data_IF_029311200304
#
_entry.id   IF_029311200304
#
_cell.length_a   1.000
_cell.length_b   1.000
_cell.length_c   1.000
_cell.angle_alpha   90.00
_cell.angle_beta   90.00
_cell.angle_gamma   90.00
#
_symmetry.space_group_name_H-M   'P 1'
#
loop_
_entity.id
_entity.type
_entity.pdbx_description
1 polymer ?
#
# COMPACT_ATOMS: atom_id res chain seq x y z
N UNK A 1 -46.34 55.11 25.82
CA UNK A 1 -44.81 55.08 25.56
C UNK A 1 -44.52 53.83 26.82
N UNK A 2 -43.44 52.91 26.31
CA UNK A 2 -43.04 51.75 26.73
C UNK A 2 -41.63 51.97 26.45
N UNK A 3 -40.67 51.94 27.28
CA UNK A 3 -39.17 52.15 27.29
C UNK A 3 -38.74 50.71 26.64
N UNK A 4 -37.94 50.28 25.88
CA UNK A 4 -37.60 49.47 25.40
C UNK A 4 -35.88 49.58 26.12
N UNK A 5 -35.39 48.27 27.00
CA UNK A 5 -34.47 47.78 27.61
C UNK A 5 -33.43 47.91 27.15
N UNK A 6 -31.96 48.94 27.57
CA UNK A 6 -30.60 48.84 27.16
C UNK A 6 -30.54 47.51 26.90
N UNK A 7 -29.47 47.11 25.67
CA UNK A 7 -28.88 46.13 25.16
C UNK A 7 -27.70 45.86 25.77
N UNK A 8 -27.25 45.27 26.54
CA UNK A 8 -26.11 45.17 27.40
C UNK A 8 -24.63 44.98 25.90
N UNK A 9 -23.76 45.82 25.67
CA UNK A 9 -22.81 45.32 25.08
C UNK A 9 -21.76 44.19 25.06
N UNK A 10 -21.68 43.41 24.31
CA UNK A 10 -21.12 42.37 24.70
C UNK A 10 -19.75 42.32 25.17
N UNK A 11 -19.13 42.31 26.45
CA UNK A 11 -18.12 42.63 27.22
C UNK A 11 -16.70 41.62 26.21
N UNK A 12 -15.77 42.50 26.02
CA UNK A 12 -14.75 41.35 25.30
C UNK A 12 -14.08 39.96 26.07
N UNK A 13 -14.13 39.28 24.84
CA UNK A 13 -13.64 37.97 25.52
C UNK A 13 -11.95 38.30 25.79
N UNK A 14 -11.50 38.37 26.74
CA UNK A 14 -10.28 38.35 27.31
C UNK A 14 -9.65 36.60 27.09
N UNK A 15 -9.01 36.30 25.56
CA UNK A 15 -8.07 35.53 25.80
C UNK A 15 -7.12 35.80 26.66
N UNK A 16 -7.21 34.64 26.87
CA UNK A 16 -5.93 34.21 28.05
C UNK A 16 -4.78 33.94 27.22
N UNK A 17 -4.30 34.71 27.08
CA UNK A 17 -2.39 34.59 27.00
C UNK A 17 -2.56 33.00 26.75
N UNK A 18 -1.80 32.71 25.47
CA UNK A 18 -0.67 31.22 25.82
C UNK A 18 -0.08 31.32 26.87
N UNK A 19 -0.59 30.20 28.06
CA UNK A 19 0.88 30.32 29.38
C UNK A 19 1.67 29.25 28.43
N UNK A 20 2.83 29.48 28.76
CA UNK A 20 3.71 29.13 27.75
C UNK A 20 4.51 27.92 29.20
N UNK A 21 3.46 26.66 29.04
CA UNK A 21 3.90 25.60 30.16
C UNK A 21 5.28 25.33 30.29
N UNK A 22 6.04 25.49 29.34
CA UNK A 22 7.48 25.05 29.37
C UNK A 22 8.81 26.00 29.84
N UNK A 23 8.13 27.57 30.11
CA UNK A 23 9.11 28.23 30.75
C UNK A 23 9.02 27.93 32.24
N UNK A 24 7.40 28.04 32.82
CA UNK A 24 6.68 27.90 34.00
C UNK A 24 7.44 26.80 34.97
N UNK A 25 7.59 25.43 34.11
CA UNK A 25 7.97 24.21 34.50
C UNK A 25 9.62 23.97 35.21
N UNK A 26 9.91 23.60 36.09
CA UNK A 26 11.76 22.88 35.93
C UNK A 26 11.53 21.97 35.22
N UNK A 27 12.56 21.60 34.55
CA UNK A 27 13.53 20.65 34.08
C UNK A 27 13.01 19.20 34.57
N UNK A 28 12.87 18.77 36.44
CA UNK A 28 13.07 18.02 36.85
C UNK A 28 11.21 17.64 37.66
N UNK A 29 10.30 18.60 37.18
CA UNK A 29 9.01 18.74 36.85
C UNK A 29 8.66 18.08 35.68
N UNK A 30 9.50 18.20 34.40
CA UNK A 30 8.97 18.05 33.06
C UNK A 30 9.03 16.18 33.29
N UNK A 31 10.33 15.55 33.79
CA UNK A 31 10.57 14.90 33.58
C UNK A 31 9.67 13.49 34.62
N UNK A 32 9.51 14.56 35.76
CA UNK A 32 8.23 13.76 36.49
C UNK A 32 7.10 13.42 36.20
N UNK A 33 6.51 14.50 35.68
CA UNK A 33 4.77 14.53 35.27
C UNK A 33 4.70 14.01 33.43
N UNK A 34 6.01 14.15 33.05
CA UNK A 34 5.64 13.55 31.04
C UNK A 34 6.68 12.07 30.90
N UNK A 35 7.52 12.12 31.83
CA UNK A 35 8.70 10.85 31.52
C UNK A 35 9.84 11.08 30.62
N UNK A 36 9.85 12.66 29.90
CA UNK A 36 10.45 12.85 29.31
C UNK A 36 11.89 12.77 29.47
N UNK A 37 13.00 12.20 29.08
CA UNK A 37 14.42 12.12 29.06
C UNK A 37 15.03 13.60 28.76
N UNK A 38 15.81 13.70 28.77
CA UNK A 38 16.54 15.64 28.93
C UNK A 38 16.96 15.64 27.32
N UNK A 39 17.01 14.73 26.56
CA UNK A 39 16.92 14.83 25.33
C UNK A 39 15.87 15.14 24.50
N UNK A 40 14.43 14.10 25.08
CA UNK A 40 13.44 14.38 24.42
C UNK A 40 12.75 15.88 25.27
N UNK A 41 13.26 16.25 26.06
CA UNK A 41 12.69 17.93 26.70
C UNK A 41 13.30 18.64 25.38
N UNK A 42 14.60 18.50 25.39
CA UNK A 42 14.97 19.46 24.17
C UNK A 42 14.78 19.17 22.49
N UNK A 43 14.01 17.92 22.26
CA UNK A 43 13.21 17.82 21.09
C UNK A 43 11.98 18.05 20.94
N UNK A 44 11.51 18.18 22.27
CA UNK A 44 9.78 18.88 21.98
C UNK A 44 10.07 20.36 22.34
N UNK A 45 11.16 21.00 23.03
CA UNK A 45 11.25 22.86 23.13
C UNK A 45 11.42 22.89 21.80
N UNK A 46 12.57 22.31 21.02
CA UNK A 46 12.68 22.79 19.89
C UNK A 46 12.05 22.78 18.36
N UNK A 47 10.84 21.73 18.98
CA UNK A 47 9.62 21.33 17.74
C UNK A 47 8.78 22.72 17.81
N UNK A 48 9.04 22.73 19.22
CA UNK A 48 7.41 23.74 19.39
C UNK A 48 8.06 25.28 19.53
N UNK A 49 9.51 25.51 20.26
CA UNK A 49 9.99 26.87 19.95
C UNK A 49 9.61 27.91 18.41
N UNK A 50 9.53 27.09 17.48
CA UNK A 50 9.29 27.66 15.98
C UNK A 50 8.00 27.99 15.98
N UNK A 51 6.85 27.02 16.57
CA UNK A 51 5.25 27.31 16.62
C UNK A 51 4.73 28.10 17.61
N UNK A 52 5.25 28.86 18.85
CA UNK A 52 5.51 29.65 19.61
C UNK A 52 5.66 31.31 18.95
N UNK A 53 7.07 30.88 18.87
CA UNK A 53 8.13 32.06 18.52
C UNK A 53 7.15 32.86 16.80
N UNK A 54 6.65 31.74 16.14
CA UNK A 54 5.92 32.50 15.32
C UNK A 54 5.06 33.31 15.35
N UNK A 55 5.01 34.45 15.18
CA UNK A 55 3.79 35.06 15.09
C UNK A 55 3.01 35.13 14.22
N UNK A 56 1.60 34.33 14.51
CA UNK A 56 0.87 33.37 13.68
C UNK A 56 0.12 34.72 13.76
N UNK A 57 -0.34 35.43 12.25
CA UNK A 57 -1.28 36.54 12.11
C UNK A 57 -2.43 35.83 12.49
N UNK A 58 -2.52 35.34 12.87
CA UNK A 58 -4.13 34.16 12.92
C UNK A 58 -5.33 35.32 13.54
N UNK A 59 -4.88 36.31 14.70
CA UNK A 59 -5.63 36.91 15.41
C UNK A 59 -5.55 38.69 15.54
N UNK A 60 -4.76 38.77 14.63
CA UNK A 60 -5.03 40.24 14.07
C UNK A 60 -5.42 40.60 12.60
N UNK A 61 -7.02 40.98 12.50
CA UNK A 61 -7.31 40.92 11.55
C UNK A 61 -6.58 42.10 10.78
N UNK A 62 -5.87 41.80 8.85
CA UNK A 62 -5.53 42.77 8.39
C UNK A 62 -6.35 44.18 8.57
N UNK A 63 -5.63 45.66 8.31
CA UNK A 63 -6.74 46.58 8.77
C UNK A 63 -6.91 46.91 7.22
N UNK A 64 -7.79 47.36 6.52
CA UNK A 64 -8.10 47.48 4.98
C UNK A 64 -6.92 48.29 4.49
N UNK A 65 -5.98 48.63 4.92
CA UNK A 65 -5.00 49.37 4.04
C UNK A 65 -3.86 48.48 3.78
N UNK A 66 -3.43 47.97 5.18
CA UNK A 66 -2.67 46.67 4.85
C UNK A 66 -3.29 45.51 3.77
N UNK A 67 -4.58 45.82 3.88
CA UNK A 67 -4.65 44.27 2.71
C UNK A 67 -5.08 45.13 1.40
N UNK A 68 -5.08 46.34 1.44
CA UNK A 68 -4.45 46.94 -0.01
C UNK A 68 -2.89 47.08 -0.58
N UNK A 69 -2.26 47.51 0.33
CA UNK A 69 -0.53 47.38 0.30
C UNK A 69 -0.14 45.93 0.27
N UNK A 70 -0.71 45.31 0.76
CA UNK A 70 -0.37 43.49 0.35
C UNK A 70 -1.02 43.02 -1.11
N UNK A 71 -1.93 43.60 -1.54
CA UNK A 71 -2.65 43.62 -2.94
C UNK A 71 -1.65 44.13 -3.88
N UNK A 72 -1.36 45.53 -3.81
CA UNK A 72 -0.57 46.16 -4.59
C UNK A 72 1.13 45.75 -4.40
N UNK A 73 1.51 45.08 -3.30
CA UNK A 73 2.69 44.63 -3.58
C UNK A 73 2.80 43.27 -4.06
N UNK A 74 1.88 42.14 -4.39
CA UNK A 74 1.77 41.58 -5.29
C UNK A 74 1.26 41.38 -6.61
N UNK A 75 0.53 42.67 -7.08
CA UNK A 75 0.56 43.44 -8.38
C UNK A 75 2.09 43.89 -8.60
N UNK A 76 2.66 44.49 -7.99
CA UNK A 76 3.76 45.06 -8.30
C UNK A 76 5.05 43.81 -8.58
N UNK A 77 5.14 42.67 -7.70
CA UNK A 77 5.54 41.41 -8.00
C UNK A 77 5.66 40.74 -9.26
N UNK A 78 4.28 40.83 -9.84
CA UNK A 78 3.74 40.40 -11.33
C UNK A 78 4.21 40.84 -12.34
N UNK A 79 4.60 42.34 -12.18
CA UNK A 79 5.22 43.60 -13.07
C UNK A 79 6.61 43.56 -13.39
N UNK A 80 7.75 42.71 -12.02
CA UNK A 80 8.92 42.59 -12.37
C UNK A 80 9.01 41.53 -12.62
N UNK A 81 9.20 40.90 -14.11
CA UNK A 81 9.94 39.73 -14.82
C UNK A 81 10.52 40.26 -15.79
N UNK A 82 11.58 40.28 -16.32
CA UNK A 82 11.82 40.24 -17.70
C UNK A 82 12.60 39.18 -18.20
N UNK A 83 12.19 38.58 -19.28
CA UNK A 83 12.68 37.70 -20.26
C UNK A 83 14.14 38.53 -20.82
N UNK A 84 15.31 37.75 -20.81
CA UNK A 84 16.09 37.43 -21.77
C UNK A 84 17.73 37.23 -21.38
N UNK A 85 18.19 35.71 -21.88
CA UNK A 85 19.60 35.34 -22.15
C UNK A 85 20.99 35.76 -21.67
N UNK A 86 22.15 34.83 -21.15
CA UNK A 86 22.38 34.26 -22.11
C UNK A 86 24.36 35.24 -21.78
N UNK A 87 25.50 34.21 -20.63
CA UNK A 87 26.71 34.11 -21.89
C UNK A 87 27.67 34.57 -20.37
N UNK A 88 28.27 33.16 -20.27
CA UNK A 88 29.75 32.84 -19.55
C UNK A 88 30.80 33.83 -18.23
N UNK A 89 30.77 32.44 -18.02
CA UNK A 89 32.07 32.05 -16.95
C UNK A 89 33.16 32.56 -16.59
N UNK A 90 33.66 31.87 -15.59
CA UNK A 90 34.92 31.87 -14.81
C UNK A 90 35.26 33.02 -13.34
N UNK A 91 35.86 31.99 -12.54
CA UNK A 91 36.71 31.81 -11.70
C UNK A 91 36.92 31.44 -10.38
N UNK A 92 37.74 30.93 -9.88
CA UNK A 92 38.73 30.88 -8.34
C UNK A 92 37.62 29.70 -7.07
N UNK A 93 38.93 28.63 -7.70
CA UNK A 93 38.44 27.86 -6.10
C UNK A 93 39.97 27.30 -5.25
N UNK A 94 40.46 27.96 -4.53
CA UNK A 94 40.95 27.84 -3.53
C UNK A 94 40.91 27.07 -2.35
N UNK A 95 41.28 25.50 -1.79
CA UNK A 95 42.05 25.70 -0.60
C UNK A 95 41.74 25.79 0.49
N UNK A 96 41.36 24.65 0.99
CA UNK A 96 42.34 23.87 1.78
C UNK A 96 41.88 22.39 2.93
N UNK A 97 43.07 21.48 2.59
CA UNK A 97 42.79 20.17 3.82
C UNK A 97 41.50 19.37 4.15
N UNK A 98 41.49 18.40 3.60
CA UNK A 98 41.76 16.69 4.24
C UNK A 98 42.54 16.78 5.69
N UNK A 99 42.44 15.47 6.55
CA UNK A 99 42.38 13.86 5.63
C UNK A 99 41.65 13.12 6.24
N UNK A 100 41.83 12.16 5.95
CA UNK A 100 41.28 10.32 6.27
C UNK A 100 42.57 9.65 5.82
N UNK A 101 43.78 8.96 6.15
CA UNK A 101 44.73 8.11 5.64
C UNK A 101 44.33 6.85 5.17
N UNK A 102 45.14 6.65 4.21
CA UNK A 102 45.64 5.70 2.89
C UNK A 102 47.24 5.80 3.45
N UNK A 103 48.07 4.67 3.13
CA UNK A 103 49.19 4.26 2.22
C UNK A 103 49.78 2.81 2.34
N UNK A 104 50.64 2.28 2.20
CA UNK A 104 50.46 1.93 0.67
C UNK A 104 51.17 0.56 -0.01
N UNK A 105 50.86 0.30 -1.30
CA UNK A 105 51.58 -0.99 -2.01
C UNK A 105 52.97 -0.92 -2.21
N UNK A 106 53.80 -1.75 -2.56
CA UNK A 106 54.19 -2.19 -4.09
C UNK A 106 54.13 -3.09 -4.82
N UNK A 107 53.17 -2.81 -6.15
CA UNK A 107 54.13 -2.94 -7.22
C UNK A 107 54.52 -4.56 -7.56
N UNK A 108 54.29 -5.06 -9.20
CA UNK A 108 54.26 -6.42 -9.54
C UNK A 108 55.93 -6.75 -10.56
N UNK A 109 56.26 -7.81 -11.00
CA UNK A 109 56.78 -8.17 -12.23
C UNK A 109 55.86 -9.21 -12.66
N UNK A 110 55.90 -9.42 -14.29
CA UNK A 110 55.00 -10.51 -14.37
C UNK A 110 55.96 -11.67 -15.96
N UNK A 111 55.75 -12.99 -15.51
CA UNK A 111 56.21 -13.84 -16.17
C UNK A 111 55.14 -14.43 -17.15
N UNK A 112 55.82 -14.18 -17.91
CA UNK A 112 55.49 -15.12 -19.73
C UNK A 112 55.48 -15.98 -19.51
N UNK A 113 53.99 -16.89 -20.25
CA UNK A 113 54.08 -18.46 -20.43
C UNK A 113 53.23 -18.09 -21.92
N UNK A 114 54.32 -18.38 -22.76
CA UNK A 114 53.46 -18.59 -24.07
C UNK A 114 53.02 -19.60 -24.54
N UNK A 115 51.02 -20.07 -24.53
CA UNK A 115 51.01 -21.31 -25.43
C UNK A 115 49.78 -20.95 -26.52
N UNK A 116 50.14 -21.07 -27.67
CA UNK A 116 49.32 -21.82 -28.83
C UNK A 116 48.20 -20.99 -29.27
N UNK A 117 48.44 -20.12 -30.71
CA UNK A 117 47.01 -19.90 -31.42
C UNK A 117 46.46 -21.21 -32.03
N UNK A 118 45.47 -21.49 -31.40
CA UNK A 118 44.21 -22.33 -32.52
C UNK A 118 43.44 -21.79 -33.00
N UNK A 119 43.41 -21.36 -34.18
CA UNK A 119 42.30 -20.64 -35.12
C UNK A 119 41.06 -21.21 -34.87
N UNK A 120 40.03 -21.12 -33.88
CA UNK A 120 38.96 -21.42 -34.01
C UNK A 120 38.07 -20.26 -34.75
N UNK A 121 37.41 -20.79 -36.09
CA UNK A 121 36.35 -19.37 -36.48
C UNK A 121 35.34 -19.02 -35.70
N UNK A 122 35.04 -17.51 -35.87
CA UNK A 122 33.76 -17.16 -35.53
C UNK A 122 32.62 -17.92 -36.59
N UNK A 123 32.36 -18.49 -35.98
CA UNK A 123 30.73 -18.66 -36.45
C UNK A 123 29.83 -17.86 -35.53
N UNK A 124 29.58 -16.72 -35.30
CA UNK A 124 28.82 -15.96 -35.44
C UNK A 124 27.52 -15.81 -35.70
N UNK A 125 26.55 -16.43 -35.28
CA UNK A 125 25.50 -16.13 -35.93
C UNK A 125 25.29 -14.65 -36.07
N UNK A 126 25.19 -13.99 -37.45
CA UNK A 126 24.71 -12.98 -37.48
C UNK A 126 23.67 -12.35 -37.02
N UNK A 127 23.39 -11.72 -36.16
CA UNK A 127 22.12 -11.37 -34.90
C UNK A 127 21.24 -10.15 -36.16
N UNK A 128 20.56 -10.65 -36.78
CA UNK A 128 19.54 -9.24 -37.37
C UNK A 128 18.73 -8.43 -37.08
N UNK A 129 20.32 -7.12 -36.83
CA UNK A 129 20.09 -5.76 -37.00
C UNK A 129 19.74 -5.07 -38.15
N UNK A 130 18.21 -5.05 -37.82
CA UNK A 130 17.32 -4.37 -38.83
C UNK A 130 16.06 -3.72 -38.14
N UNK A 131 16.48 -3.12 -36.55
CA UNK A 131 15.25 -1.63 -36.45
C UNK A 131 15.99 -0.83 -36.52
N UNK A 132 15.08 0.44 -36.83
CA UNK A 132 16.21 1.93 -36.36
C UNK A 132 15.71 2.23 -35.15
N UNK A 133 16.96 2.59 -33.91
CA UNK A 133 17.41 2.93 -33.00
C UNK A 133 16.47 4.24 -33.22
N UNK A 134 15.10 4.34 -32.48
CA UNK A 134 14.57 6.27 -32.49
C UNK A 134 15.05 6.45 -31.04
N UNK A 135 16.09 5.90 -30.63
CA UNK A 135 16.57 6.24 -29.21
C UNK A 135 15.41 6.62 -28.15
N UNK A 136 16.06 8.24 -28.00
CA UNK A 136 14.73 8.93 -27.04
C UNK A 136 13.53 9.04 -27.22
N UNK A 137 13.15 8.63 -28.98
CA UNK A 137 11.76 9.11 -29.30
C UNK A 137 10.96 7.90 -28.76
N UNK A 138 11.42 6.89 -28.58
CA UNK A 138 10.91 5.41 -28.13
C UNK A 138 9.76 6.31 -26.85
N UNK A 139 10.07 6.71 -25.89
CA UNK A 139 9.80 7.17 -25.06
C UNK A 139 8.38 8.13 -25.11
N UNK A 140 8.12 8.33 -26.30
CA UNK A 140 6.77 8.88 -26.59
C UNK A 140 6.30 8.53 -27.51
N UNK A 141 4.66 8.51 -27.81
CA UNK A 141 3.71 8.49 -28.38
C UNK A 141 4.10 8.83 -30.00
N UNK A 142 3.77 8.31 -30.94
CA UNK A 142 3.85 8.60 -32.66
C UNK A 142 2.99 10.23 -32.07
N UNK A 143 3.75 11.16 -33.15
CA UNK A 143 3.53 12.49 -33.09
C UNK A 143 1.91 12.93 -33.32
N UNK A 144 1.63 11.69 -34.49
CA UNK A 144 0.12 11.57 -34.82
C UNK A 144 -0.81 11.49 -33.60
N UNK A 145 -0.54 11.15 -32.44
CA UNK A 145 -1.62 10.96 -31.49
C UNK A 145 -0.92 12.17 -30.39
N UNK A 146 -0.31 12.67 -30.83
CA UNK A 146 -0.65 14.07 -29.51
C UNK A 146 -1.59 14.72 -29.76
N UNK A 147 -2.49 14.70 -28.24
CA UNK A 147 -3.70 15.68 -28.18
C UNK A 147 -4.89 15.27 -28.24
N UNK A 148 -4.76 13.79 -29.39
CA UNK A 148 -5.80 13.37 -29.03
C UNK A 148 -6.35 12.47 -27.67
N UNK A 149 -7.58 12.34 -27.69
CA UNK A 149 -8.40 12.18 -26.01
C UNK A 149 -8.70 10.76 -25.92
N UNK A 150 -8.72 10.09 -27.57
CA UNK A 150 -8.38 8.58 -27.45
C UNK A 150 -7.93 7.97 -28.74
N UNK A 151 -7.06 7.03 -28.12
CA UNK A 151 -6.40 6.34 -28.94
C UNK A 151 -7.09 5.36 -29.06
N UNK A 152 -7.19 4.44 -30.25
CA UNK A 152 -7.95 3.16 -30.54
C UNK A 152 -6.74 2.04 -30.21
N UNK A 153 -6.70 1.14 -29.22
CA UNK A 153 -6.01 0.36 -29.10
C UNK A 153 -6.76 -1.04 -29.39
N UNK A 154 -5.83 -2.23 -29.62
CA UNK A 154 -6.16 -3.44 -29.66
C UNK A 154 -6.73 -4.00 -28.26
N UNK A 155 -7.03 -5.74 -28.31
CA UNK A 155 -7.45 -6.17 -27.36
C UNK A 155 -5.89 -6.75 -26.86
N UNK A 156 -5.87 -7.20 -25.38
CA UNK A 156 -4.72 -7.28 -24.47
C UNK A 156 -4.27 -8.74 -25.39
N UNK A 157 -3.46 -9.67 -25.32
CA UNK A 157 -2.64 -11.10 -25.41
C UNK A 157 -3.32 -12.00 -25.07
N UNK A 158 -3.91 -13.09 -24.86
CA UNK A 158 -4.76 -13.91 -24.50
C UNK A 158 -3.52 -15.12 -24.34
N UNK A 159 -3.46 -15.62 -23.40
CA UNK A 159 -2.81 -17.07 -22.59
C UNK A 159 -2.79 -17.66 -23.73
N UNK A 160 -3.84 -18.56 -24.04
CA UNK A 160 -3.93 -19.68 -25.57
C UNK A 160 -2.83 -18.92 -26.72
N UNK A 161 -2.98 -17.72 -26.82
CA UNK A 161 -2.34 -17.60 -28.16
C UNK A 161 -0.65 -17.62 -28.05
N UNK A 162 -0.27 -16.98 -26.64
CA UNK A 162 0.94 -17.11 -26.33
C UNK A 162 1.47 -18.86 -25.83
N UNK A 163 0.79 -19.39 -25.81
CA UNK A 163 1.41 -20.67 -25.70
C UNK A 163 1.32 -21.61 -26.93
N UNK A 164 0.86 -21.14 -28.01
CA UNK A 164 1.25 -21.16 -29.47
C UNK A 164 2.60 -20.54 -29.90
N UNK A 165 3.09 -19.37 -29.50
CA UNK A 165 4.67 -18.85 -29.62
C UNK A 165 5.93 -19.84 -29.26
N UNK A 166 6.87 -19.66 -29.69
CA UNK A 166 8.36 -19.53 -29.48
C UNK A 166 8.44 -19.04 -28.09
N UNK A 167 9.74 -19.66 -27.55
CA UNK A 167 10.26 -18.72 -26.61
C UNK A 167 11.07 -17.62 -27.14
N UNK A 168 11.78 -17.97 -28.29
CA UNK A 168 12.76 -16.42 -28.39
C UNK A 168 11.68 -15.60 -28.63
N UNK A 169 10.03 -15.77 -29.55
CA UNK A 169 8.80 -14.65 -29.69
C UNK A 169 8.63 -13.97 -28.50
N UNK A 170 8.56 -15.41 -27.54
CA UNK A 170 7.75 -14.30 -26.32
C UNK A 170 9.18 -13.29 -25.92
N UNK A 171 10.11 -13.66 -25.62
CA UNK A 171 11.01 -13.04 -25.14
C UNK A 171 11.31 -11.53 -26.20
N UNK A 172 11.44 -11.43 -27.54
CA UNK A 172 10.93 -10.51 -28.12
C UNK A 172 9.84 -9.79 -28.25
N UNK A 173 8.60 -10.36 -27.84
CA UNK A 173 7.55 -9.10 -27.38
C UNK A 173 7.50 -8.71 -25.68
N UNK A 174 7.97 -9.75 -25.17
CA UNK A 174 8.18 -8.90 -23.80
C UNK A 174 9.00 -7.69 -23.67
N UNK A 175 9.98 -7.45 -24.42
CA UNK A 175 10.37 -5.98 -25.18
C UNK A 175 9.76 -5.24 -25.54
N UNK A 176 8.80 -5.44 -26.77
CA UNK A 176 8.04 -4.40 -27.12
C UNK A 176 6.95 -4.45 -26.12
N UNK A 177 6.56 -5.15 -25.44
CA UNK A 177 5.28 -4.82 -24.33
C UNK A 177 5.68 -3.51 -23.36
N UNK A 178 7.19 -3.85 -22.93
CA UNK A 178 8.22 -3.11 -21.96
C UNK A 178 8.53 -2.01 -22.64
N UNK A 179 8.58 -1.79 -23.30
CA UNK A 179 8.78 -0.29 -24.06
C UNK A 179 7.68 0.73 -24.43
N UNK A 180 6.35 -0.04 -24.65
CA UNK A 180 4.89 0.65 -24.39
C UNK A 180 4.85 0.77 -23.07
N UNK A 181 4.93 -0.01 -22.26
CA UNK A 181 4.68 0.40 -21.18
C UNK A 181 5.43 1.86 -20.18
N UNK A 182 6.51 1.71 -20.46
CA UNK A 182 7.76 2.43 -20.64
C UNK A 182 7.25 3.79 -20.61
N UNK A 183 6.98 4.25 -22.30
CA UNK A 183 6.16 5.11 -22.56
C UNK A 183 5.06 5.61 -22.60
N UNK A 184 3.82 4.42 -21.91
CA UNK A 184 2.74 4.95 -21.40
C UNK A 184 3.19 5.45 -19.94
N UNK A 185 4.03 5.19 -18.78
CA UNK A 185 4.46 5.77 -18.18
C UNK A 185 4.84 7.22 -17.78
N UNK A 186 5.86 7.19 -18.81
CA UNK A 186 6.32 8.28 -19.42
C UNK A 186 5.07 9.54 -19.50
N UNK A 187 4.01 9.63 -20.08
CA UNK A 187 3.41 10.05 -20.62
C UNK A 187 1.85 10.33 -19.56
N UNK A 188 2.09 9.37 -18.93
CA UNK A 188 1.16 9.37 -17.31
C UNK A 188 1.71 10.39 -16.54
N UNK A 189 3.07 10.39 -16.40
CA UNK A 189 4.20 11.47 -15.35
C UNK A 189 3.68 12.37 -15.98
N UNK A 190 3.55 12.67 -17.49
CA UNK A 190 3.69 14.07 -17.90
C UNK A 190 2.18 14.91 -18.12
N UNK A 191 1.05 13.51 -18.14
CA UNK A 191 -0.20 14.19 -18.09
C UNK A 191 -0.38 14.53 -16.50
N UNK A 192 0.01 14.09 -15.11
CA UNK A 192 -0.22 14.03 -13.99
C UNK A 192 0.71 15.96 -13.75
N UNK A 193 1.74 16.00 -13.99
CA UNK A 193 2.31 17.51 -14.48
C UNK A 193 1.84 18.39 -14.68
N UNK A 194 1.29 18.09 -16.11
CA UNK A 194 0.46 19.10 -16.71
C UNK A 194 -1.12 19.21 -16.23
N UNK A 195 -1.54 18.84 -15.13
CA UNK A 195 -2.92 18.16 -14.40
C UNK A 195 -3.93 18.10 -15.45
N UNK A 196 -3.49 17.16 -16.92
CA UNK A 196 -4.18 16.47 -17.42
C UNK A 196 -4.81 15.27 -17.45
N UNK A 197 -5.75 14.86 -17.89
CA UNK A 197 -6.47 13.70 -17.63
C UNK A 197 -5.73 12.63 -18.87
N UNK A 198 -5.71 11.59 -18.75
CA UNK A 198 -4.66 10.29 -19.43
C UNK A 198 -5.34 10.17 -19.87
N UNK A 199 -4.49 10.45 -21.67
CA UNK A 199 -5.25 9.71 -23.08
C UNK A 199 -5.49 8.00 -22.43
N UNK A 200 -6.82 7.33 -22.92
CA UNK A 200 -7.06 6.28 -22.50
C UNK A 200 -6.42 5.17 -21.27
N UNK A 201 -6.63 5.23 -20.28
CA UNK A 201 -5.88 4.71 -19.29
C UNK A 201 -5.78 3.03 -19.11
N UNK A 202 -7.03 2.45 -19.97
CA UNK A 202 -7.32 1.12 -20.16
C UNK A 202 -6.00 0.42 -21.20
N UNK A 203 -4.68 1.08 -21.61
CA UNK A 203 -3.91 1.11 -22.49
C UNK A 203 -2.74 0.45 -21.39
N UNK A 204 -2.49 0.98 -20.20
CA UNK A 204 -1.92 0.37 -19.39
C UNK A 204 -2.41 -0.59 -18.63
N UNK A 205 -3.67 -0.67 -18.67
CA UNK A 205 -3.96 -2.05 -18.13
C UNK A 205 -4.30 -3.39 -19.11
N UNK A 206 -4.03 -2.93 -20.25
CA UNK A 206 -4.39 -3.67 -20.99
C UNK A 206 -2.88 -4.44 -21.45
N UNK A 207 -1.65 -3.88 -21.53
CA UNK A 207 -0.17 -4.45 -21.43
C UNK A 207 0.33 -5.05 -20.25
N UNK A 208 -0.45 -4.37 -18.85
CA UNK A 208 -0.29 -5.20 -17.87
C UNK A 208 -0.91 -6.63 -17.72
N UNK A 209 -1.83 -6.53 -18.25
CA UNK A 209 -2.29 -8.06 -18.53
C UNK A 209 -2.03 -8.86 -19.55
N UNK A 210 -1.46 -8.26 -20.75
CA UNK A 210 -0.33 -9.20 -21.20
C UNK A 210 1.17 -9.73 -20.81
N UNK A 211 1.60 -8.31 -19.93
CA UNK A 211 2.73 -8.71 -19.10
C UNK A 211 2.77 -9.96 -18.35
N UNK A 212 1.15 -9.74 -17.64
CA UNK A 212 1.29 -10.82 -16.64
C UNK A 212 0.96 -12.76 -17.32
N UNK A 213 0.82 -11.96 -18.25
CA UNK A 213 -0.34 -13.71 -18.93
C UNK A 213 1.26 -14.20 -19.91
N UNK A 214 1.98 -13.65 -20.15
CA UNK A 214 3.51 -13.53 -20.85
C UNK A 214 4.07 -14.51 -19.75
N UNK A 215 4.35 -14.12 -18.39
CA UNK A 215 4.93 -14.65 -17.26
C UNK A 215 4.79 -15.86 -16.90
N UNK A 216 3.07 -15.81 -16.80
CA UNK A 216 2.57 -17.37 -16.53
C UNK A 216 2.78 -18.18 -17.53
N UNK A 217 2.82 -18.17 -19.02
CA UNK A 217 3.28 -19.03 -19.72
C UNK A 217 4.65 -19.45 -19.55
N UNK A 218 5.45 -18.97 -19.47
CA UNK A 218 6.69 -18.82 -19.16
C UNK A 218 6.80 -19.79 -17.94
N UNK A 219 6.41 -19.34 -16.93
CA UNK A 219 6.18 -20.04 -15.56
C UNK A 219 6.10 -21.39 -15.90
N UNK A 220 4.62 -21.26 -16.43
CA UNK A 220 4.05 -22.86 -16.73
C UNK A 220 5.02 -23.65 -17.15
N UNK A 221 5.70 -23.46 -18.55
CA UNK A 221 6.65 -23.90 -19.34
C UNK A 221 7.52 -24.26 -18.12
N UNK A 222 8.35 -23.38 -17.62
CA UNK A 222 9.37 -24.09 -16.60
C UNK A 222 9.13 -24.33 -15.33
N UNK A 223 7.97 -24.80 -14.77
CA UNK A 223 7.41 -25.57 -13.66
C UNK A 223 7.21 -26.59 -14.85
N UNK A 224 6.60 -27.44 -15.34
CA UNK A 224 6.16 -28.26 -16.54
C UNK A 224 8.24 -29.38 -16.38
N UNK A 225 8.90 -28.31 -17.14
CA UNK A 225 10.43 -28.61 -17.63
C UNK A 225 10.75 -29.02 -16.02
N UNK A 226 10.85 -28.41 -14.97
CA UNK A 226 11.70 -28.96 -13.41
C UNK A 226 11.07 -30.48 -13.14
N UNK A 227 9.69 -30.05 -12.87
CA UNK A 227 8.89 -31.28 -12.81
C UNK A 227 9.29 -32.80 -13.35
N UNK A 228 9.31 -32.67 -14.63
CA UNK A 228 9.96 -33.74 -15.39
C UNK A 228 11.66 -33.87 -14.74
N UNK A 229 11.90 -33.25 -15.14
CA UNK A 229 13.34 -33.46 -14.75
C UNK A 229 14.06 -34.07 -13.31
N UNK A 230 13.99 -32.67 -12.42
CA UNK A 230 14.10 -33.15 -11.34
C UNK A 230 13.01 -33.29 -10.37
N UNK A 231 11.46 -33.59 -10.40
CA UNK A 231 10.00 -33.47 -9.82
C UNK A 231 9.78 -32.89 -8.90
N UNK A 232 10.76 -31.06 -9.03
CA UNK A 232 10.03 -30.17 -8.00
C UNK A 232 9.97 -28.57 -9.03
N UNK A 233 9.03 -28.29 -8.71
CA UNK A 233 8.34 -26.68 -9.01
C UNK A 233 9.22 -25.56 -9.87
N UNK A 234 10.60 -26.18 -9.58
CA UNK A 234 11.75 -25.36 -9.97
C UNK A 234 11.46 -24.04 -9.37
N UNK A 235 10.09 -23.94 -8.33
CA UNK A 235 10.11 -22.62 -7.70
C UNK A 235 11.35 -22.37 -6.24
N UNK A 236 11.95 -21.48 -5.56
CA UNK A 236 12.46 -21.08 -4.45
C UNK A 236 12.79 -21.84 -3.75
N UNK A 237 13.62 -22.35 -2.94
CA UNK A 237 13.21 -23.87 -1.83
C UNK A 237 13.18 -22.96 -0.57
N UNK A 238 11.57 -23.96 -0.07
CA UNK A 238 11.29 -22.95 1.37
C UNK A 238 11.33 -23.89 2.33
N UNK A 239 11.16 -23.53 3.16
CA UNK A 239 10.97 -24.50 4.33
C UNK A 239 9.94 -24.08 5.37
N UNK A 240 9.03 -24.74 6.52
CA UNK A 240 8.24 -24.15 7.43
C UNK A 240 9.45 -23.88 8.68
N UNK A 241 9.79 -22.96 8.95
CA UNK A 241 10.27 -22.55 10.30
C UNK A 241 10.13 -21.92 11.42
N UNK A 242 10.56 -22.48 12.57
CA UNK A 242 9.59 -21.16 13.35
C UNK A 242 10.63 -19.79 13.52
N UNK A 243 9.71 -18.79 13.49
CA UNK A 243 10.36 -17.32 13.60
C UNK A 243 10.55 -16.92 15.37
N UNK A 244 11.17 -15.53 15.34
CA UNK A 244 11.58 -15.54 16.48
C UNK A 244 10.14 -15.66 17.51
N UNK A 245 9.20 -15.26 16.99
CA UNK A 245 8.01 -15.04 17.76
C UNK A 245 7.42 -16.47 18.34
N UNK A 246 8.15 -17.25 17.90
CA UNK A 246 7.25 -19.19 17.88
C UNK A 246 6.58 -19.49 16.76
N UNK A 247 6.28 -18.36 16.19
CA UNK A 247 5.36 -18.43 14.47
C UNK A 247 5.89 -19.17 13.85
N UNK A 248 5.15 -20.23 13.26
CA UNK A 248 5.44 -21.15 11.99
C UNK A 248 5.12 -20.01 10.53
N UNK A 249 6.14 -20.04 10.21
CA UNK A 249 6.31 -19.30 8.73
C UNK A 249 7.14 -19.93 7.67
N UNK A 250 6.56 -19.19 6.79
CA UNK A 250 6.99 -20.56 5.18
C UNK A 250 8.28 -19.54 5.04
N UNK A 251 9.70 -20.12 4.78
CA UNK A 251 10.67 -19.31 4.56
C UNK A 251 11.05 -19.55 3.59
N UNK A 252 11.61 -18.88 2.76
CA UNK A 252 12.32 -19.01 1.21
C UNK A 252 13.76 -18.77 1.54
N UNK A 253 14.22 -19.89 1.06
CA UNK A 253 16.03 -19.74 1.78
C UNK A 253 16.84 -18.88 0.65
N UNK A 254 17.49 -18.05 1.02
CA UNK A 254 18.58 -17.32 0.36
C UNK A 254 20.00 -18.09 -0.03
N UNK A 255 20.69 -17.79 -1.01
CA UNK A 255 22.02 -18.44 -1.04
C UNK A 255 23.02 -17.58 -0.69
N UNK A 256 23.61 -18.68 0.18
CA UNK A 256 24.83 -18.31 1.35
C UNK A 256 26.33 -18.50 0.53
N UNK A 257 26.73 -18.00 0.97
CA UNK A 257 28.40 -18.36 0.49
C UNK A 257 29.15 -19.30 1.66
N UNK A 258 28.75 -19.05 2.58
CA UNK A 258 29.03 -19.97 3.99
C UNK A 258 27.75 -21.17 4.09
N UNK A 259 27.58 -22.22 4.66
CA UNK A 259 27.23 -23.15 5.43
C UNK A 259 26.87 -22.18 7.09
N UNK A 260 24.92 -22.43 7.06
CA UNK A 260 24.52 -21.69 7.79
C UNK A 260 25.25 -21.99 9.08
N UNK A 261 25.47 -23.01 9.51
CA UNK A 261 26.82 -22.93 11.32
C UNK A 261 27.62 -22.38 11.23
N UNK A 262 28.61 -22.26 10.09
CA UNK A 262 29.88 -21.27 10.18
C UNK A 262 29.15 -19.70 10.01
N UNK A 263 27.83 -18.96 9.33
CA UNK A 263 27.85 -17.93 9.43
C UNK A 263 26.78 -17.30 10.90
N UNK A 264 27.77 -15.78 11.45
CA UNK A 264 27.38 -15.80 12.67
C UNK A 264 25.99 -15.00 12.78
N UNK A 265 25.34 -14.59 11.71
CA UNK A 265 24.00 -14.20 10.78
C UNK A 265 22.93 -14.70 11.45
N UNK A 266 23.13 -16.37 11.07
CA UNK A 266 22.13 -17.38 11.73
C UNK A 266 22.27 -17.62 13.33
N UNK A 267 23.49 -17.34 13.72
CA UNK A 267 23.47 -17.55 14.97
C UNK A 267 22.90 -17.14 16.23
N UNK A 268 21.10 -17.45 16.26
CA UNK A 268 20.42 -16.91 17.04
C UNK A 268 20.11 -17.89 18.26
N UNK A 269 20.49 -16.94 19.80
CA UNK A 269 20.06 -18.14 20.70
C UNK A 269 18.27 -17.52 20.93
N UNK A 270 17.36 -18.37 21.33
CA UNK A 270 15.89 -17.97 21.50
C UNK A 270 15.58 -17.88 22.74
N UNK A 271 14.90 -17.83 23.26
CA UNK A 271 14.56 -17.87 24.97
C UNK A 271 12.88 -18.59 24.54
N UNK A 272 12.78 -19.77 24.68
CA UNK A 272 11.90 -21.03 24.57
C UNK A 272 10.72 -20.33 25.49
N UNK A 273 11.27 -19.96 26.50
CA UNK A 273 9.91 -19.75 27.48
C UNK A 273 8.75 -18.54 27.67
N UNK A 274 9.23 -17.61 26.98
CA UNK A 274 8.10 -16.42 26.91
C UNK A 274 7.24 -15.91 25.73
N UNK A 275 8.43 -16.76 24.73
CA UNK A 275 7.58 -17.74 23.57
C UNK A 275 6.39 -18.39 23.60
N UNK A 276 6.15 -19.70 25.04
CA UNK A 276 5.92 -20.47 24.48
C UNK A 276 4.30 -19.43 25.29
N UNK A 277 4.23 -18.63 26.36
CA UNK A 277 3.79 -17.87 26.95
C UNK A 277 2.32 -16.87 25.95
N UNK A 278 3.55 -16.28 24.89
CA UNK A 278 3.37 -15.17 23.68
C UNK A 278 2.42 -15.82 22.84
N UNK A 279 2.70 -17.08 22.44
CA UNK A 279 2.30 -17.75 21.50
C UNK A 279 0.54 -18.06 21.75
N UNK A 280 0.25 -18.37 23.17
CA UNK A 280 -0.92 -19.27 24.15
C UNK A 280 -2.00 -17.31 23.77
N UNK A 281 -1.13 -16.73 24.53
CA UNK A 281 -2.15 -15.34 24.37
C UNK A 281 -2.63 -15.14 22.90
N UNK A 282 -1.94 -15.18 21.92
CA UNK A 282 -2.24 -14.90 20.58
C UNK A 282 -3.08 -16.07 20.07
N UNK A 283 -3.02 -17.29 20.16
CA UNK A 283 -3.68 -18.36 19.81
C UNK A 283 -5.35 -18.12 20.52
N UNK A 284 -5.53 -17.89 21.62
CA UNK A 284 -6.38 -17.18 22.58
C UNK A 284 -6.83 -16.09 22.00
N UNK A 285 -6.32 -14.83 21.40
CA UNK A 285 -6.95 -13.38 20.38
C UNK A 285 -7.63 -14.19 19.19
N UNK A 286 -6.64 -14.96 18.89
CA UNK A 286 -7.37 -15.37 17.22
C UNK A 286 -9.06 -16.43 17.63
N UNK A 287 -9.05 -16.77 18.79
CA UNK A 287 -10.16 -17.26 18.99
C UNK A 287 -11.29 -16.31 19.20
N UNK A 288 -10.84 -15.61 20.06
CA UNK A 288 -11.58 -14.80 20.29
C UNK A 288 -12.29 -13.71 19.70
N UNK A 289 -11.46 -13.48 18.10
CA UNK A 289 -11.40 -12.59 17.04
C UNK A 289 -12.72 -13.76 16.18
N UNK A 290 -12.42 -14.97 15.93
CA UNK A 290 -13.07 -15.94 15.35
C UNK A 290 -14.46 -16.16 15.97
N UNK A 291 -14.64 -15.86 17.29
CA UNK A 291 -15.83 -16.36 18.07
C UNK A 291 -16.84 -14.85 18.09
N UNK A 292 -16.10 -13.94 17.94
CA UNK A 292 -17.00 -12.49 18.12
C UNK A 292 -17.18 -12.15 16.18
N UNK A 293 -16.56 -12.81 14.99
CA UNK A 293 -16.80 -12.68 13.85
C UNK A 293 -18.44 -13.72 13.84
N UNK A 294 -18.26 -14.82 14.21
CA UNK A 294 -19.30 -16.02 13.99
C UNK A 294 -20.13 -15.37 14.72
N UNK A 295 -20.24 -15.05 16.22
CA UNK A 295 -21.30 -14.12 17.11
C UNK A 295 -21.66 -12.94 15.96
N UNK A 296 -21.02 -11.95 15.29
CA UNK A 296 -21.45 -10.98 14.40
C UNK A 296 -22.25 -11.69 13.07
N UNK A 297 -21.68 -12.43 12.46
CA UNK A 297 -22.54 -13.45 11.29
C UNK A 297 -23.76 -13.79 11.98
N UNK A 298 -23.81 -14.75 12.79
CA UNK A 298 -25.16 -14.99 13.52
C UNK A 298 -26.27 -13.73 14.01
N UNK A 299 -25.78 -12.83 14.91
CA UNK A 299 -26.40 -11.50 15.18
C UNK A 299 -26.97 -10.70 13.38
N UNK A 300 -26.37 -10.93 12.51
CA UNK A 300 -26.69 -10.86 11.15
C UNK A 300 -27.70 -11.74 10.69
N UNK A 301 -27.43 -12.76 10.81
CA UNK A 301 -28.82 -14.02 9.99
C UNK A 301 -30.09 -13.53 11.07
N UNK A 302 -29.80 -13.79 11.93
CA UNK A 302 -30.91 -13.12 12.99
C UNK A 302 -31.86 -12.10 12.64
N UNK A 303 -31.14 -10.72 12.43
CA UNK A 303 -31.41 -9.32 12.20
C UNK A 303 -32.55 -9.51 10.64
N UNK A 304 -31.65 -10.36 9.65
CA UNK A 304 -31.94 -10.78 8.24
C UNK A 304 -33.26 -11.07 8.18
N UNK A 305 -33.61 -12.62 9.03
CA UNK A 305 -34.67 -13.20 9.22
C UNK A 305 -35.76 -12.37 9.97
N UNK A 306 -35.44 -10.98 11.18
CA UNK A 306 -36.38 -10.73 11.37
C UNK A 306 -36.96 -9.91 10.66
N UNK A 307 -36.26 -8.73 10.08
CA UNK A 307 -36.56 -7.97 8.78
C UNK A 307 -37.14 -8.25 7.90
N UNK A 308 -37.11 -9.48 6.99
CA UNK A 308 -37.53 -10.44 5.98
C UNK A 308 -37.73 -11.81 6.15
N UNK A 309 -38.82 -11.97 6.94
CA UNK A 309 -39.81 -13.23 7.44
C UNK A 309 -39.59 -14.20 6.46
N UNK A 310 -39.89 -13.78 5.17
CA UNK A 310 -40.03 -15.16 3.73
C UNK A 310 -39.11 -14.81 3.12
N UNK A 311 -37.74 -14.93 3.79
CA UNK A 311 -36.37 -14.90 2.99
C UNK A 311 -35.92 -16.19 2.72
N UNK A 312 -35.24 -16.91 1.64
CA UNK A 312 -35.18 -18.10 1.13
C UNK A 312 -33.84 -18.87 2.35
N UNK A 313 -33.97 -19.33 2.90
CA UNK A 313 -33.32 -20.30 3.71
C UNK A 313 -32.24 -20.99 3.25
N UNK A 314 -32.21 -21.12 2.22
CA UNK A 314 -31.42 -22.47 1.60
C UNK A 314 -30.11 -20.97 0.99
N UNK A 315 -30.45 -20.17 0.05
CA UNK A 315 -29.53 -19.22 -0.01
C UNK A 315 -29.15 -18.43 1.29
N UNK A 316 -29.54 -18.52 2.27
CA UNK A 316 -28.85 -17.78 3.40
C UNK A 316 -27.70 -18.64 3.69
N UNK A 317 -27.91 -19.64 4.12
CA UNK A 317 -27.02 -20.80 4.27
C UNK A 317 -25.83 -20.76 3.52
N UNK A 318 -26.14 -20.92 1.99
CA UNK A 318 -24.53 -20.88 0.98
C UNK A 318 -24.05 -19.35 1.42
N UNK A 319 -24.51 -18.38 1.79
CA UNK A 319 -24.39 -17.34 2.12
C UNK A 319 -23.20 -17.16 3.76
N UNK A 320 -23.98 -17.86 4.53
CA UNK A 320 -23.36 -18.50 5.63
C UNK A 320 -23.16 -19.93 5.76
N UNK A 321 -22.39 -20.58 5.44
CA UNK A 321 -21.84 -21.50 6.32
C UNK A 321 -21.45 -22.14 7.48
N UNK A 322 -20.82 -21.42 8.30
CA UNK A 322 -20.74 -21.60 9.69
C UNK A 322 -22.16 -21.43 10.71
N UNK A 323 -22.81 -21.20 10.42
CA UNK A 323 -24.13 -20.75 10.68
C UNK A 323 -25.43 -21.34 10.47
N UNK A 324 -25.64 -22.33 11.26
CA UNK A 324 -26.52 -23.19 11.06
C UNK A 324 -28.47 -22.60 11.31
N UNK A 325 -28.48 -21.26 9.34
CA UNK A 325 -29.82 -20.56 9.45
C UNK A 325 -31.11 -21.26 9.75
N UNK A 326 -31.13 -23.01 9.57
CA UNK A 326 -32.38 -23.57 10.02
C UNK A 326 -32.59 -23.75 11.45
N UNK A 327 -31.85 -23.29 12.42
CA UNK A 327 -31.81 -23.56 13.77
C UNK A 327 -31.70 -22.18 14.19
N UNK A 328 -31.20 -21.21 13.78
CA UNK A 328 -31.75 -19.83 13.96
C UNK A 328 -33.04 -19.36 13.96
N UNK A 329 -33.59 -19.90 12.69
CA UNK A 329 -35.35 -19.24 12.41
C UNK A 329 -36.09 -19.79 13.77
N UNK A 330 -35.40 -20.99 14.53
CA UNK A 330 -36.60 -21.50 15.17
C UNK A 330 -36.57 -20.69 16.63
N UNK A 331 -35.41 -19.76 16.56
CA UNK A 331 -35.10 -18.68 17.55
C UNK A 331 -35.69 -17.64 17.97
N UNK A 332 -36.52 -17.24 19.00
CA UNK A 332 -37.23 -16.42 19.34
C UNK A 332 -36.26 -14.81 19.16
N UNK A 333 -34.92 -15.08 18.56
CA UNK A 333 -34.14 -13.81 18.40
C UNK A 333 -34.30 -13.44 17.23
N UNK A 334 -34.97 -14.29 16.06
CA UNK A 334 -34.94 -14.35 15.04
C UNK A 334 -36.52 -13.75 14.25
N UNK A 335 -37.49 -14.08 15.20
CA UNK A 335 -38.71 -13.78 15.35
C UNK A 335 -39.20 -12.40 15.62
N UNK A 336 -39.61 -11.55 14.51
CA UNK A 336 -40.09 -10.43 14.39
C UNK A 336 -41.05 -10.51 15.66
N UNK A 337 -41.51 -8.66 16.53
CA UNK A 337 -42.22 -8.79 17.73
C UNK A 337 -43.72 -9.15 17.55
N UNK A 338 -44.13 -9.31 16.02
CA UNK A 338 -45.83 -9.25 15.69
C UNK A 338 -45.79 -11.00 15.20
N UNK A 339 -44.52 -11.32 15.23
CA UNK A 339 -44.87 -12.99 14.69
C UNK A 339 -45.05 -14.03 16.36
N UNK A 340 -43.78 -13.05 16.73
CA UNK A 340 -43.54 -13.50 18.39
C UNK A 340 -45.02 -13.85 19.34
N UNK A 341 -45.93 -12.65 18.95
CA UNK A 341 -47.12 -12.23 19.85
C UNK A 341 -48.12 -13.06 19.16
N UNK A 342 -48.58 -13.12 17.83
CA UNK A 342 -49.42 -13.96 17.42
C UNK A 342 -48.99 -15.40 17.87
N UNK A 343 -48.11 -15.95 17.77
CA UNK A 343 -47.11 -17.53 18.46
C UNK A 343 -47.73 -17.71 20.18
N UNK A 344 -47.73 -16.57 20.76
CA UNK A 344 -48.22 -16.94 22.42
C UNK A 344 -49.33 -16.78 21.91
N UNK A 345 -50.18 -15.76 21.50
CA UNK A 345 -51.74 -15.82 21.55
C UNK A 345 -52.45 -16.76 21.20
N UNK A 346 -51.73 -17.77 20.07
CA UNK A 346 -52.11 -18.92 19.42
C UNK A 346 -52.07 -19.74 20.41
N UNK A 347 -51.07 -20.14 20.99
CA UNK A 347 -50.53 -20.83 22.34
C UNK A 347 -51.68 -20.82 23.48
N UNK A 348 -52.00 -19.46 23.86
CA UNK A 348 -52.62 -19.54 25.25
C UNK A 348 -53.85 -19.70 24.49
N UNK A 349 -54.56 -19.65 23.67
CA UNK A 349 -56.33 -19.76 22.97
C UNK A 349 -56.52 -21.85 23.16
N UNK A 350 -55.29 -22.18 22.79
CA UNK A 350 -55.37 -24.19 22.53
C UNK A 350 -54.90 -24.96 23.66
N UNK A 351 -54.19 -24.30 24.77
CA UNK A 351 -53.67 -25.22 25.70
C UNK A 351 -52.89 -26.11 25.82
N UNK A 352 -52.20 -26.16 24.43
CA UNK A 352 -50.51 -26.90 24.04
C UNK A 352 -49.85 -26.25 24.64
N UNK A 353 -48.60 -26.83 24.91
CA UNK A 353 -46.94 -26.47 24.52
C UNK A 353 -46.43 -26.31 23.65
N UNK A 354 -46.77 -25.27 22.42
CA UNK A 354 -46.59 -24.77 21.16
C UNK A 354 -44.79 -25.35 21.05
N UNK A 355 -44.10 -26.19 20.89
CA UNK A 355 -43.02 -26.47 20.25
C UNK A 355 -42.86 -25.46 19.22
N UNK A 356 -42.13 -24.60 18.67
CA UNK A 356 -41.96 -24.23 17.86
C UNK A 356 -42.01 -24.96 16.09
N UNK A 357 -41.73 -25.99 16.33
CA UNK A 357 -42.03 -26.60 15.07
C UNK A 357 -43.44 -27.05 14.22
N UNK A 358 -44.54 -26.42 15.26
CA UNK A 358 -45.43 -26.89 14.71
C UNK A 358 -46.39 -25.78 13.91
N UNK A 359 -45.53 -24.92 14.18
CA UNK A 359 -45.76 -23.25 13.92
C UNK A 359 -45.88 -23.09 12.25
N UNK A 360 -44.58 -23.36 11.67
CA UNK A 360 -43.85 -23.09 10.11
C UNK A 360 -45.09 -24.23 9.05
N UNK A 361 -45.51 -25.67 9.50
CA UNK A 361 -46.28 -25.99 8.92
C UNK A 361 -47.88 -25.57 8.34
N UNK A 362 -48.29 -25.04 9.18
CA UNK A 362 -49.90 -24.48 8.69
C UNK A 362 -50.03 -23.01 7.82
N UNK A 363 -48.62 -22.46 7.71
CA UNK A 363 -48.52 -21.30 6.57
C UNK A 363 -47.95 -21.72 5.39
N UNK A 364 -47.62 -22.94 5.12
CA UNK A 364 -47.76 -22.96 3.64
C UNK A 364 -49.03 -24.22 2.73
N UNK A 365 -49.91 -23.34 2.82
CA UNK A 365 -50.91 -23.72 1.80
C UNK A 365 -51.34 -22.77 1.02
#
# INVERSE_FOLDING_TARGET
MAEVPPQQRPQPRNYRQRRDVFNDLSDAELIRRYRLDREGILFVTNLVRAALESDTMRNNPLTPELKGLKRLKEEMAALRTPMLAGVMARLGRLSVCCPAPRTPAPRPTPLTCAFNHARLAPCCPTLHTSSSQRGLKEFFDDEKHWGDFEVKVGRAWKIDELRIKSNEDLHKLWYVLLKEKNMLLTMEHACEEDYQLFPSPERIDKVEESMKHLEAVVEERNRAYWLLETGKDGSRPQAMVTDELGRREVKEFTEHAEPNYLNPKFRRERDVADIRKFTLLMKEKQYLEKRKVRIRMRGHVCMLLRRFPHMDMDVLQQKYPDVNVRSLRRQKRSLGHHLYNQIKLWGAREGWEVSCQDVYTCFTV
#
